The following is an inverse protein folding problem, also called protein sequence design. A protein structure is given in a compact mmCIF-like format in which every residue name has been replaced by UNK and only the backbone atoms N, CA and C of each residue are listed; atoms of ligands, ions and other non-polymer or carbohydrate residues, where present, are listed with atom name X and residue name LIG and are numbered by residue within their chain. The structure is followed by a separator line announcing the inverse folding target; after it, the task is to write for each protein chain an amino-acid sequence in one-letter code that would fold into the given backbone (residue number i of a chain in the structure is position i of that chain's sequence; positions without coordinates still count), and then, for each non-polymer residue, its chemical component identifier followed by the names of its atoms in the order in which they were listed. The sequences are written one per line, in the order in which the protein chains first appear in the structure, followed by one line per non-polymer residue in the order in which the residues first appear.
data_IF_580293524300
#
_entry.id   IF_580293524300
#
_cell.length_a   1.000
_cell.length_b   1.000
_cell.length_c   1.000
_cell.angle_alpha   90.00
_cell.angle_beta   90.00
_cell.angle_gamma   90.00
#
_symmetry.space_group_name_H-M   'P 1'
#
loop_
_entity.id
_entity.type
_entity.pdbx_description
1 polymer ?
#
# COMPACT_ATOMS: atom_id res chain seq x y z
N UNK A 1 -0.56 -0.82 -13.09
CA UNK A 1 -0.40 0.27 -14.11
C UNK A 1 -0.68 1.96 -14.03
N UNK A 2 -1.22 1.95 -12.88
CA UNK A 2 -1.76 3.31 -12.52
C UNK A 2 -0.37 4.54 -12.24
N UNK A 3 0.83 3.57 -11.85
CA UNK A 3 1.53 4.37 -11.05
C UNK A 3 2.81 4.44 -12.14
N UNK A 4 2.88 3.03 -12.68
CA UNK A 4 4.03 3.15 -13.53
C UNK A 4 4.21 4.17 -14.89
N UNK A 5 5.06 4.65 -15.28
CA UNK A 5 5.04 5.75 -16.09
C UNK A 5 5.16 4.70 -17.64
N UNK A 6 4.25 3.65 -17.76
CA UNK A 6 4.54 2.78 -19.02
C UNK A 6 4.47 3.21 -20.51
N UNK A 7 4.40 4.43 -20.84
CA UNK A 7 4.62 4.99 -21.98
C UNK A 7 6.36 5.36 -22.15
N UNK A 8 7.20 5.10 -21.40
CA UNK A 8 8.56 5.35 -21.25
C UNK A 8 9.03 3.97 -22.00
N UNK A 9 8.48 2.65 -22.00
CA UNK A 9 8.39 1.60 -22.15
C UNK A 9 7.89 1.13 -23.80
N UNK A 10 7.73 1.93 -24.69
CA UNK A 10 7.14 1.15 -25.81
C UNK A 10 7.12 -0.19 -26.31
N UNK A 11 6.48 -0.93 -26.27
CA UNK A 11 6.96 -2.72 -26.75
C UNK A 11 7.70 -3.64 -25.91
N UNK A 12 7.47 -2.83 -24.52
CA UNK A 12 8.05 -3.52 -23.41
C UNK A 12 7.07 -4.14 -22.65
N UNK A 13 7.12 -5.32 -21.54
CA UNK A 13 6.49 -6.17 -20.91
C UNK A 13 7.39 -5.85 -19.35
N UNK A 14 6.55 -5.31 -18.50
CA UNK A 14 7.25 -5.67 -16.94
C UNK A 14 6.38 -6.28 -16.07
N UNK A 15 6.85 -7.37 -15.37
CA UNK A 15 6.47 -8.34 -15.33
C UNK A 15 6.97 -8.39 -13.41
N UNK A 16 5.87 -8.27 -12.38
CA UNK A 16 6.15 -8.56 -11.23
C UNK A 16 5.03 -9.29 -10.73
N UNK A 17 6.31 -9.95 -10.11
CA UNK A 17 6.07 -11.45 -9.23
C UNK A 17 6.09 -11.50 -7.66
N UNK A 18 4.89 -12.08 -7.19
CA UNK A 18 4.64 -11.41 -5.36
C UNK A 18 4.40 -12.80 -5.15
N UNK A 19 5.23 -13.17 -4.42
CA UNK A 19 5.33 -14.46 -3.53
C UNK A 19 4.86 -14.31 -2.41
N UNK A 20 3.72 -14.87 -1.25
CA UNK A 20 3.40 -14.69 0.11
C UNK A 20 4.17 -15.74 0.80
N UNK A 21 5.01 -15.59 1.54
CA UNK A 21 5.38 -16.02 2.71
C UNK A 21 4.82 -16.39 3.66
N UNK A 22 3.90 -15.66 3.66
CA UNK A 22 3.20 -16.01 5.05
C UNK A 22 1.68 -14.98 4.90
N UNK A 23 0.73 -15.66 5.63
CA UNK A 23 -0.75 -15.26 5.55
C UNK A 23 -1.64 -14.83 6.64
N UNK A 24 -1.36 -13.78 7.10
CA UNK A 24 -2.07 -13.13 8.76
C UNK A 24 -2.84 -12.24 8.09
N UNK A 25 -3.40 -12.02 7.28
CA UNK A 25 -4.37 -11.05 6.62
C UNK A 25 -3.62 -9.52 6.12
N UNK A 26 -4.12 -8.89 5.44
CA UNK A 26 -3.48 -7.88 4.55
C UNK A 26 -2.21 -8.11 3.99
N UNK A 27 -2.76 -8.94 3.35
CA UNK A 27 -0.97 -9.78 2.46
C UNK A 27 -1.04 -8.90 1.15
N UNK A 28 -2.62 -8.16 0.31
CA UNK A 28 -2.74 -7.32 -0.53
C UNK A 28 -2.07 -6.49 -0.24
N UNK A 29 -1.96 -5.14 1.29
CA UNK A 29 -1.32 -4.04 0.98
C UNK A 29 -0.10 -4.38 1.10
N UNK A 30 0.53 -5.45 1.61
CA UNK A 30 2.34 -5.75 2.05
C UNK A 30 2.81 -6.30 0.19
N UNK A 31 1.77 -7.06 -0.67
CA UNK A 31 2.02 -7.51 -1.71
C UNK A 31 2.18 -5.96 -2.69
N UNK A 32 1.06 -4.91 -2.63
CA UNK A 32 1.34 -3.31 -3.28
C UNK A 32 2.55 -2.65 -2.50
N UNK A 33 2.91 -2.91 -1.77
CA UNK A 33 4.21 -1.52 -0.98
C UNK A 33 5.15 -2.56 -1.86
N UNK A 34 5.97 -3.78 -1.41
CA UNK A 34 6.58 -4.69 -1.37
C UNK A 34 7.00 -4.68 -3.29
N UNK A 35 6.14 -4.71 -4.53
CA UNK A 35 6.05 -4.89 -5.36
C UNK A 35 6.59 -2.65 -5.94
N UNK A 36 6.39 -1.96 -5.49
CA UNK A 36 6.63 -0.82 -5.45
C UNK A 36 8.12 -0.57 -5.14
N UNK A 37 8.52 -0.94 -4.05
CA UNK A 37 9.43 -0.80 -3.97
C UNK A 37 10.64 -1.56 -4.93
N UNK A 38 10.12 -2.94 -5.01
CA UNK A 38 11.19 -3.36 -6.14
C UNK A 38 10.98 -2.50 -7.44
N UNK A 39 9.89 -1.98 -8.10
CA UNK A 39 10.08 -1.25 -8.98
C UNK A 39 10.65 -0.10 -8.92
N UNK A 40 11.06 0.83 -7.61
CA UNK A 40 11.61 1.77 -7.59
C UNK A 40 12.88 1.21 -7.63
N UNK A 41 13.57 0.23 -6.88
CA UNK A 41 14.73 -0.17 -6.89
C UNK A 41 15.46 -0.97 -8.55
N UNK A 42 14.14 -0.96 -9.16
CA UNK A 42 14.69 -1.93 -10.61
C UNK A 42 15.04 -0.60 -11.31
N UNK A 43 14.65 0.85 -10.46
CA UNK A 43 14.74 1.98 -11.66
C UNK A 43 13.54 2.14 -13.25
N UNK A 44 12.49 1.41 -12.16
CA UNK A 44 11.57 1.81 -13.02
C UNK A 44 10.68 3.42 -13.04
N UNK A 45 11.10 3.99 -13.83
CA UNK A 45 10.13 5.34 -13.37
C UNK A 45 8.93 5.21 -13.19
N UNK A 46 8.40 5.39 -12.59
CA UNK A 46 6.78 5.46 -11.89
C UNK A 46 6.44 7.27 -11.33
N UNK A 47 5.03 7.71 -11.36
CA UNK A 47 4.62 8.56 -10.82
C UNK A 47 4.83 9.00 -9.99
N UNK A 48 4.82 7.87 -8.86
CA UNK A 48 4.88 7.65 -7.26
C UNK A 48 5.27 5.97 -6.62
N UNK A 49 5.94 6.11 -5.88
CA UNK A 49 5.43 4.77 -4.85
C UNK A 49 4.26 4.96 -4.19
N UNK A 50 3.42 3.62 -5.11
CA UNK A 50 2.16 3.46 -4.07
C UNK A 50 2.74 2.94 -3.04
N UNK A 51 2.10 2.98 -1.93
CA UNK A 51 1.71 2.69 -0.34
C UNK A 51 0.61 1.70 -0.20
N UNK A 52 0.47 0.35 0.38
CA UNK A 52 -0.81 -0.01 0.57
C UNK A 52 -0.95 -0.31 1.95
N UNK A 53 -1.93 0.17 2.72
CA UNK A 53 -2.61 0.03 3.61
C UNK A 53 -3.98 -0.49 3.74
N UNK A 54 -4.57 -0.83 4.81
CA UNK A 54 -5.86 -0.90 5.22
C UNK A 54 -6.37 -0.73 6.59
N UNK A 55 -7.56 -0.11 7.08
CA UNK A 55 -8.16 0.00 7.73
C UNK A 55 -9.41 -0.96 8.00
N UNK A 56 -10.29 -0.98 9.18
CA UNK A 56 -11.26 -1.39 8.92
C UNK A 56 -12.71 -0.88 10.45
N UNK A 57 -13.44 -1.70 10.43
CA UNK A 57 -14.39 -1.85 11.93
C UNK A 57 -14.44 -2.97 12.85
N UNK A 58 -14.36 -2.66 13.84
CA UNK A 58 -14.41 -4.44 15.09
C UNK A 58 -15.07 -3.81 16.26
N UNK A 59 -15.96 -4.37 16.22
CA UNK A 59 -16.69 -3.39 17.63
C UNK A 59 -17.10 -2.27 17.61
N UNK A 60 -17.77 -2.12 16.35
CA UNK A 60 -17.94 -0.04 16.40
C UNK A 60 -16.87 0.75 16.10
N UNK A 61 -15.69 0.39 16.13
CA UNK A 61 -14.48 1.30 16.25
C UNK A 61 -13.69 1.09 14.97
N UNK A 62 -13.27 1.93 14.52
CA UNK A 62 -12.38 1.83 13.50
C UNK A 62 -10.93 2.00 13.42
N UNK A 63 -10.22 0.81 13.05
CA UNK A 63 -8.57 0.62 13.41
C UNK A 63 -7.97 0.68 11.94
N UNK A 64 -7.01 0.72 12.26
CA UNK A 64 -6.08 0.51 10.84
C UNK A 64 -5.26 -0.87 12.18
N UNK A 65 -5.28 -1.56 10.32
CA UNK A 65 -4.00 -2.39 10.15
C UNK A 65 -4.52 -4.13 10.62
N UNK A 66 -5.58 -4.57 10.44
CA UNK A 66 -6.59 -5.78 10.95
C UNK A 66 -5.77 -6.85 10.81
N UNK A 67 -5.42 -8.09 12.02
CA UNK A 67 -5.28 -8.67 12.25
C UNK A 67 -5.88 -10.03 11.87
N UNK A 68 -5.57 -11.08 11.52
CA UNK A 68 -6.20 -12.28 10.64
C UNK A 68 -7.62 -12.34 11.70
N UNK A 69 -7.82 -12.59 12.79
CA UNK A 69 -8.84 -12.32 13.49
C UNK A 69 -10.17 -11.57 13.26
N UNK A 70 -9.47 -10.12 13.25
CA UNK A 70 -9.97 -8.90 13.18
C UNK A 70 -10.26 -8.62 11.51
N UNK A 71 -9.99 -9.32 10.42
CA UNK A 71 -9.97 -9.09 9.52
C UNK A 71 -11.59 -10.48 8.87
N UNK A 72 -11.12 -11.77 9.93
CA UNK A 72 -12.14 -12.65 9.76
C UNK A 72 -13.28 -12.16 10.12
N UNK A 73 -13.54 -11.58 11.46
CA UNK A 73 -14.69 -11.63 12.09
C UNK A 73 -14.75 -10.02 12.17
N UNK A 74 -13.92 -9.07 12.11
CA UNK A 74 -14.43 -7.32 11.42
C UNK A 74 -15.63 -7.23 11.26
N UNK A 75 -16.25 -5.80 11.38
CA UNK A 75 -17.71 -5.71 10.61
C UNK A 75 -17.49 -5.17 9.15
N UNK A 76 -16.25 -4.38 8.97
CA UNK A 76 -15.40 -4.01 7.76
C UNK A 76 -14.06 -4.29 7.02
N UNK A 77 -13.82 -4.24 6.20
CA UNK A 77 -11.68 -4.25 5.51
C UNK A 77 -11.91 -3.07 4.52
N UNK A 78 -10.81 -2.03 4.73
CA UNK A 78 -11.21 -1.06 3.96
C UNK A 78 -9.38 -0.89 3.16
N UNK A 79 -8.85 -1.81 2.21
CA UNK A 79 -8.08 -1.82 1.98
C UNK A 79 -7.73 -0.63 0.57
N UNK A 80 -6.70 0.29 0.89
CA UNK A 80 -6.34 1.13 -0.11
C UNK A 80 -4.67 0.98 -0.69
N UNK A 81 -4.91 1.56 -1.75
CA UNK A 81 -3.49 1.77 -2.18
C UNK A 81 -3.13 3.69 -2.42
N UNK A 82 -2.57 4.17 -1.97
CA UNK A 82 -2.15 5.53 -1.97
C UNK A 82 -0.83 5.68 -2.24
N UNK A 83 -0.72 7.08 -3.14
CA UNK A 83 0.16 7.94 -3.42
C UNK A 83 0.31 9.16 -2.70
N UNK A 84 1.71 8.77 -1.83
CA UNK A 84 1.41 9.74 -0.43
C UNK A 84 2.05 11.25 -0.60
N UNK A 85 2.67 11.06 -2.27
CA UNK A 85 2.95 12.88 -2.86
C UNK A 85 2.14 13.39 -2.88
N UNK A 86 1.08 13.29 -3.67
CA UNK A 86 0.02 13.64 -4.38
C UNK A 86 -1.26 13.09 -4.05
N UNK A 87 -1.65 12.39 -2.89
CA UNK A 87 -2.95 11.93 -2.41
C UNK A 87 -3.99 11.82 -3.17
N UNK A 88 -3.34 11.07 -4.01
CA UNK A 88 -4.00 9.98 -4.87
C UNK A 88 -4.34 8.41 -5.09
N UNK A 89 -5.51 8.22 -4.80
CA UNK A 89 -6.26 6.76 -4.29
C UNK A 89 -5.78 6.01 -5.51
N UNK A 90 -5.17 5.19 -5.83
CA UNK A 90 -4.85 4.05 -7.10
C UNK A 90 -5.78 2.63 -6.96
N UNK A 91 -5.76 2.64 -5.90
CA UNK A 91 -7.02 1.31 -5.56
C UNK A 91 -7.30 1.31 -4.37
N UNK A 92 -8.55 1.32 -4.55
CA UNK A 92 -9.57 1.19 -2.92
C UNK A 92 -10.84 -0.13 -3.08
N UNK A 93 -10.73 -0.89 -2.17
CA UNK A 93 -11.43 -2.05 -2.09
C UNK A 93 -12.11 -1.74 -0.75
N UNK A 94 -13.75 -2.35 -0.58
CA UNK A 94 -14.36 -1.80 0.71
C UNK A 94 -15.22 -3.61 0.90
N UNK A 95 -15.07 -4.31 2.32
CA UNK A 95 -15.94 -5.28 2.61
C UNK A 95 -16.12 -5.30 3.91
N UNK A 96 -18.15 -5.38 3.91
CA UNK A 96 -18.53 -4.94 5.11
C UNK A 96 -19.09 -3.90 5.16
N UNK A 97 -19.38 -3.20 6.33
CA UNK A 97 -20.73 -1.97 6.26
C UNK A 97 -19.88 -0.86 7.13
N UNK A 98 -19.70 0.40 6.47
CA UNK A 98 -19.27 1.62 7.36
C UNK A 98 -19.94 2.77 6.75
N UNK A 99 -20.36 3.51 7.56
CA UNK A 99 -21.49 4.51 7.61
C UNK A 99 -20.30 6.16 7.00
N UNK A 100 -20.62 6.66 6.57
CA UNK A 100 -19.32 7.77 5.73
C UNK A 100 -18.50 8.43 6.46
N UNK A 101 -19.45 8.34 8.04
CA UNK A 101 -18.41 9.10 8.91
C UNK A 101 -17.13 8.01 9.53
N UNK A 102 -17.62 6.86 9.59
CA UNK A 102 -17.07 5.98 9.74
C UNK A 102 -15.80 5.65 8.65
N UNK A 103 -16.08 6.08 7.27
CA UNK A 103 -15.42 5.75 5.73
C UNK A 103 -14.47 6.78 5.58
N UNK A 104 -15.01 8.10 5.85
CA UNK A 104 -13.60 9.46 6.28
C UNK A 104 -12.77 8.92 7.50
N UNK A 105 -13.45 8.82 8.41
CA UNK A 105 -12.05 8.23 9.50
C UNK A 105 -10.67 7.21 9.13
N UNK A 106 -11.79 6.40 8.36
CA UNK A 106 -10.80 5.00 8.22
C UNK A 106 -9.99 5.49 6.57
N UNK A 107 -10.66 6.44 6.03
CA UNK A 107 -9.59 6.71 4.90
C UNK A 107 -8.64 7.93 5.67
N UNK A 108 -9.24 8.31 6.54
CA UNK A 108 -7.93 9.25 7.26
C UNK A 108 -7.00 8.72 7.68
N UNK A 109 -7.05 7.34 8.64
CA UNK A 109 -6.14 6.76 9.28
C UNK A 109 -5.21 5.88 8.20
N UNK A 110 -5.89 5.47 6.85
CA UNK A 110 -4.86 5.13 5.41
C UNK A 110 -3.93 6.32 4.99
N UNK A 111 -4.37 7.41 4.60
CA UNK A 111 -3.61 8.21 4.29
C UNK A 111 -2.35 8.89 5.39
N UNK A 112 -2.99 8.46 6.27
CA UNK A 112 -1.75 8.71 7.89
C UNK A 112 -0.74 7.84 7.70
N UNK A 113 -1.21 6.54 7.74
CA UNK A 113 -0.03 5.44 7.61
C UNK A 113 0.76 5.47 6.60
N UNK A 114 0.09 5.81 5.21
CA UNK A 114 0.49 5.73 3.90
C UNK A 114 2.10 6.82 3.80
N UNK A 115 1.57 7.99 4.51
CA UNK A 115 3.25 9.05 4.50
C UNK A 115 4.13 8.13 5.38
N UNK A 116 3.68 7.30 6.76
CA UNK A 116 4.70 6.74 7.52
C UNK A 116 5.23 5.60 6.83
N UNK A 117 4.66 4.53 6.21
CA UNK A 117 5.58 3.61 5.34
C UNK A 117 5.94 4.31 4.19
N UNK A 118 5.73 5.67 3.55
CA UNK A 118 6.41 6.07 2.27
C UNK A 118 7.64 6.35 3.30
N UNK A 119 8.12 6.91 3.95
CA UNK A 119 9.43 7.57 4.66
C UNK A 119 10.12 6.53 5.27
N UNK A 120 9.44 5.51 5.15
CA UNK A 120 10.18 4.08 5.53
C UNK A 120 10.72 2.98 4.36
N UNK A 121 9.70 3.32 3.21
CA UNK A 121 10.13 2.41 2.27
C UNK A 121 11.28 3.52 1.38
N UNK A 122 11.53 5.16 1.37
CA UNK A 122 12.13 5.44 0.93
C UNK A 122 14.01 5.54 1.69
N UNK A 123 13.75 5.47 3.27
CA UNK A 123 14.69 4.92 3.79
C UNK A 123 15.42 4.11 3.68
N UNK A 124 14.78 2.86 3.46
CA UNK A 124 15.47 1.97 3.05
C UNK A 124 16.14 1.26 1.27
N UNK A 125 15.20 2.49 0.97
CA UNK A 125 15.76 2.61 -0.52
C UNK A 125 17.52 2.89 -0.57
N UNK A 126 17.44 4.35 0.13
CA UNK A 126 18.59 5.04 -0.04
C UNK A 126 19.63 4.49 0.79
N UNK A 127 19.11 3.84 2.28
CA UNK A 127 20.13 3.10 2.92
C UNK A 127 20.72 1.91 1.76
N UNK A 128 20.15 1.30 1.35
CA UNK A 128 20.73 0.56 0.35
C UNK A 128 21.57 0.79 -0.25
N UNK A 129 21.88 2.13 -1.13
CA UNK A 129 23.23 3.09 -1.99
C UNK A 129 24.00 3.37 -1.33
N UNK A 130 23.33 4.03 -0.02
CA UNK A 130 24.40 4.95 0.72
C UNK A 130 25.71 4.06 1.02
N UNK A 131 25.64 2.55 1.59
CA UNK A 131 26.22 2.17 2.02
C UNK A 131 27.44 1.19 1.08
N UNK A 132 27.32 1.57 -0.39
CA UNK A 132 28.16 1.20 -1.59
C UNK A 132 29.36 1.46 -2.06
N UNK A 133 30.14 2.12 -0.63
CA UNK A 133 31.54 2.74 -0.77
C UNK A 133 32.37 2.35 0.25
N UNK A 134 32.28 0.93 0.23
CA UNK A 134 33.65 0.23 0.91
C UNK A 134 34.14 -0.62 0.09
#
# INVERSE_FOLDING_TARGET
ESVVLVERFPRSKIRVEIEILAAEAGTRCAGITAASVALADAGIPMRDMIVGVASGKIEDTVVLDLDKAEDNYGQADLPAGILPNTGEIAFLQMDGDLSPEEFDLAMEYNFKAAKEIHEIMVDALKARYDGGDN
#
